data_IF_446851341575
#
_entry.id   IF_446851341575
#
_cell.length_a   1.000
_cell.length_b   1.000
_cell.length_c   1.000
_cell.angle_alpha   90.00
_cell.angle_beta   90.00
_cell.angle_gamma   90.00
#
_symmetry.space_group_name_H-M   'P 1'
#
loop_
_entity.id
_entity.type
_entity.pdbx_description
1 polymer ?
#
# COMPACT_ATOMS: atom_id res chain seq x y z
N UNK A 1 -24.31 1.35 10.34
CA UNK A 1 -23.12 1.43 10.13
C UNK A 1 -22.41 0.23 11.49
N UNK A 2 -22.12 -0.24 10.99
CA UNK A 2 -21.24 -1.30 11.75
C UNK A 2 -20.39 -0.70 12.63
N UNK A 3 -20.32 -0.60 14.02
CA UNK A 3 -19.11 0.23 14.88
C UNK A 3 -17.90 -0.71 14.30
N UNK A 4 -17.37 0.40 13.57
CA UNK A 4 -15.79 0.49 13.19
C UNK A 4 -14.94 -0.06 15.20
N UNK A 5 -14.32 -0.95 14.55
CA UNK A 5 -13.13 -1.60 15.51
C UNK A 5 -11.36 -1.60 15.63
N UNK A 6 -11.08 -1.57 16.27
CA UNK A 6 -9.71 -1.38 16.53
C UNK A 6 -8.81 -3.06 16.18
N UNK A 7 -8.78 -2.83 14.69
CA UNK A 7 -8.14 -4.03 14.32
C UNK A 7 -6.35 -3.78 14.44
N UNK A 8 -5.74 -5.07 14.42
CA UNK A 8 -4.34 -5.64 13.98
C UNK A 8 -3.78 -4.06 12.86
N UNK A 9 -2.83 -3.12 13.29
CA UNK A 9 -2.21 -2.34 12.32
C UNK A 9 -1.76 -2.80 11.33
N UNK A 10 -2.93 -2.41 9.87
CA UNK A 10 -2.01 -2.72 8.32
C UNK A 10 -1.93 -1.59 7.87
N UNK A 11 -1.11 -1.14 7.00
CA UNK A 11 -1.15 -0.54 5.80
C UNK A 11 -2.12 -0.92 4.68
N UNK A 12 -2.34 0.65 3.79
CA UNK A 12 -3.23 0.30 2.78
C UNK A 12 -2.46 -0.57 1.38
N UNK A 13 -0.88 -0.51 1.59
CA UNK A 13 -0.34 -1.56 0.74
C UNK A 13 -0.49 -3.34 0.84
N UNK A 14 -0.27 -3.60 2.52
CA UNK A 14 -0.40 -4.75 2.70
C UNK A 14 -1.87 -5.26 2.68
N UNK A 15 -3.14 -4.29 3.18
CA UNK A 15 -4.28 -5.16 2.65
C UNK A 15 -4.92 -4.83 1.19
N UNK A 16 -4.19 -4.07 0.58
CA UNK A 16 -3.78 -4.50 -0.97
C UNK A 16 -3.58 -6.00 -1.40
N UNK A 17 -2.29 -6.53 -0.87
CA UNK A 17 -1.77 -7.96 -1.15
C UNK A 17 -2.50 -8.81 -0.93
N UNK A 18 -3.02 -8.32 0.40
CA UNK A 18 -4.50 -9.28 0.69
C UNK A 18 -5.41 -9.64 -0.10
N UNK A 19 -5.45 -8.50 -0.34
CA UNK A 19 -6.60 -8.62 -1.37
C UNK A 19 -6.83 -9.50 -2.40
N UNK A 20 -5.59 -8.98 -3.62
CA UNK A 20 -4.74 -10.21 -3.97
C UNK A 20 -4.83 -11.66 -4.03
N UNK A 21 -4.21 -11.65 -3.22
CA UNK A 21 -4.12 -13.02 -2.40
C UNK A 21 -5.78 -14.08 -2.28
N UNK A 22 -6.21 -13.16 -1.65
CA UNK A 22 -7.87 -13.81 -1.41
C UNK A 22 -7.94 -14.50 -3.40
N UNK A 23 -7.96 -12.95 -4.43
CA UNK A 23 -8.50 -13.50 -5.49
C UNK A 23 -7.76 -14.68 -6.15
N UNK A 24 -6.89 -14.79 -5.98
CA UNK A 24 -5.72 -15.96 -6.53
C UNK A 24 -6.49 -17.12 -5.70
N UNK A 25 -6.33 -17.27 -4.25
CA UNK A 25 -7.34 -18.50 -3.27
C UNK A 25 -8.49 -18.91 -4.10
N UNK A 26 -9.15 -17.76 -4.46
CA UNK A 26 -10.56 -18.24 -5.03
C UNK A 26 -10.52 -18.56 -6.53
N UNK A 27 -9.16 -18.51 -7.03
CA UNK A 27 -9.16 -18.59 -8.31
C UNK A 27 -9.82 -17.99 -9.49
N UNK A 28 -9.87 -16.33 -9.11
CA UNK A 28 -9.92 -15.57 -10.10
C UNK A 28 -9.18 -14.31 -9.93
N UNK A 29 -7.58 -15.13 -9.96
CA UNK A 29 -6.73 -13.96 -10.18
C UNK A 29 -6.85 -13.35 -11.98
N UNK A 30 -6.83 -14.41 -12.72
CA UNK A 30 -6.99 -13.13 -14.32
C UNK A 30 -7.91 -12.99 -14.26
N UNK A 31 -9.20 -13.16 -13.58
CA UNK A 31 -10.89 -12.36 -14.10
C UNK A 31 -10.68 -11.15 -13.84
N UNK A 32 -11.07 -10.27 -14.88
CA UNK A 32 -11.43 -8.58 -15.43
C UNK A 32 -12.19 -8.72 -14.12
N UNK A 33 -13.31 -9.01 -14.19
CA UNK A 33 -14.30 -8.80 -13.55
C UNK A 33 -15.17 -10.32 -12.46
N UNK A 34 -14.32 -10.06 -11.21
CA UNK A 34 -14.77 -10.55 -9.95
C UNK A 34 -16.50 -10.97 -9.56
N UNK A 35 -16.56 -12.59 -9.99
CA UNK A 35 -18.23 -13.58 -9.81
C UNK A 35 -17.89 -13.22 -8.43
N UNK A 36 -18.29 -12.36 -7.31
CA UNK A 36 -18.17 -12.17 -6.00
C UNK A 36 -19.28 -13.45 -5.35
N UNK A 37 -20.12 -13.87 -6.06
CA UNK A 37 -21.43 -14.58 -5.93
C UNK A 37 -20.47 -16.45 -5.55
N UNK A 38 -19.94 -16.27 -6.93
CA UNK A 38 -19.20 -17.72 -6.90
C UNK A 38 -18.12 -17.78 -5.37
N UNK A 39 -17.47 -16.11 -5.05
CA UNK A 39 -16.43 -16.24 -3.80
C UNK A 39 -17.20 -16.84 -2.84
N UNK A 40 -18.16 -15.66 -2.15
CA UNK A 40 -19.08 -16.45 -1.19
C UNK A 40 -19.76 -17.59 -1.29
N UNK A 41 -19.91 -18.65 -2.22
CA UNK A 41 -20.16 -19.68 -2.34
C UNK A 41 -19.34 -20.92 -2.06
N UNK A 42 -18.03 -19.94 -1.81
CA UNK A 42 -16.90 -21.38 -1.78
C UNK A 42 -16.70 -22.16 -0.82
N UNK A 43 -16.33 -23.09 -0.41
CA UNK A 43 -16.56 -24.29 0.84
C UNK A 43 -15.20 -23.46 1.52
N UNK A 44 -14.35 -22.93 0.90
CA UNK A 44 -13.11 -22.38 1.59
C UNK A 44 -13.10 -20.97 1.33
N UNK A 45 -12.37 -20.40 2.58
CA UNK A 45 -11.53 -19.03 2.34
C UNK A 45 -10.03 -18.92 2.66
N UNK A 46 -9.24 -18.32 2.15
CA UNK A 46 -7.92 -18.20 2.56
C UNK A 46 -8.10 -17.07 3.56
N UNK A 47 -7.22 -17.12 4.99
CA UNK A 47 -7.55 -15.99 5.44
C UNK A 47 -5.57 -15.67 5.75
N UNK A 48 -5.40 -14.93 6.54
CA UNK A 48 -4.49 -14.19 6.82
C UNK A 48 -3.68 -15.11 7.79
N UNK A 49 -4.14 -15.73 8.40
CA UNK A 49 -4.63 -17.21 9.70
C UNK A 49 -4.45 -18.64 8.86
N UNK A 50 -4.27 -18.59 7.73
CA UNK A 50 -4.67 -20.17 7.08
C UNK A 50 -6.39 -20.44 6.40
N UNK A 51 -5.90 -21.41 5.88
CA UNK A 51 -7.25 -21.47 4.88
C UNK A 51 -8.45 -22.27 5.89
N UNK A 52 -9.71 -21.81 5.61
CA UNK A 52 -11.11 -22.05 6.91
C UNK A 52 -11.59 -22.40 5.55
N UNK A 53 -12.92 -23.41 6.45
CA UNK A 53 -14.06 -22.91 5.47
C UNK A 53 -15.25 -21.74 5.46
N UNK A 54 -15.31 -22.12 4.82
CA UNK A 54 -16.43 -20.25 4.76
C UNK A 54 -18.19 -21.01 5.10
N UNK A 55 -18.74 -20.96 5.57
CA UNK A 55 -20.19 -20.79 5.60
C UNK A 55 -20.59 -19.96 4.81
N UNK A 56 -21.45 -19.51 3.87
CA UNK A 56 -22.36 -18.61 3.12
C UNK A 56 -24.12 -18.76 3.25
N UNK A 57 -24.70 -17.58 3.92
CA UNK A 57 -25.86 -17.79 3.96
C UNK A 57 -26.72 -16.55 3.60
N UNK A 58 -27.80 -16.35 3.00
CA UNK A 58 -28.81 -15.68 2.40
C UNK A 58 -29.43 -15.29 3.58
N UNK A 59 -30.08 -13.79 4.47
CA UNK A 59 -30.76 -14.18 5.55
C UNK A 59 -31.27 -13.11 4.95
N UNK A 60 -32.95 -13.21 5.06
CA UNK A 60 -34.32 -12.14 4.95
C UNK A 60 -33.75 -10.90 5.68
N UNK A 61 -34.69 -10.16 4.96
CA UNK A 61 -34.38 -8.85 5.05
C UNK A 61 -34.38 -8.22 6.33
N UNK A 62 -36.19 -8.56 7.11
CA UNK A 62 -36.40 -8.55 7.83
C UNK A 62 -35.44 -9.28 9.23
N UNK A 63 -34.74 -9.86 9.03
CA UNK A 63 -34.04 -10.69 10.02
C UNK A 63 -32.62 -9.70 9.89
N UNK A 64 -32.11 -9.39 9.18
CA UNK A 64 -31.11 -8.64 9.15
C UNK A 64 -30.99 -7.35 10.06
N UNK A 65 -32.27 -6.74 9.74
CA UNK A 65 -32.38 -5.33 10.31
C UNK A 65 -31.30 -4.46 9.39
N UNK A 66 -30.85 -3.56 9.86
CA UNK A 66 -30.15 -2.65 9.19
C UNK A 66 -28.84 -3.21 8.60
N UNK A 67 -28.25 -3.88 9.00
CA UNK A 67 -27.12 -4.50 8.79
C UNK A 67 -27.08 -5.10 7.35
N UNK A 68 -26.52 -4.92 6.28
CA UNK A 68 -26.49 -5.39 4.85
C UNK A 68 -25.48 -6.55 4.29
N UNK A 69 -25.09 -7.02 5.51
CA UNK A 69 -23.96 -8.34 5.43
C UNK A 69 -23.35 -8.05 6.65
N UNK A 70 -23.05 -9.65 7.37
CA UNK A 70 -22.42 -10.25 8.71
C UNK A 70 -21.19 -11.03 8.47
N UNK A 71 -20.45 -10.64 8.61
CA UNK A 71 -19.23 -11.58 8.94
C UNK A 71 -18.66 -11.95 10.57
N UNK A 72 -18.93 -13.34 10.91
CA UNK A 72 -18.32 -14.13 12.14
C UNK A 72 -17.16 -14.99 11.91
N UNK A 73 -16.35 -14.78 12.52
CA UNK A 73 -14.62 -15.45 12.18
C UNK A 73 -14.08 -16.45 13.67
N UNK A 74 -14.56 -17.53 13.45
CA UNK A 74 -14.27 -18.52 14.54
C UNK A 74 -12.94 -18.95 14.40
N UNK A 75 -12.17 -19.90 15.65
CA UNK A 75 -11.43 -21.02 15.15
C UNK A 75 -10.77 -21.85 14.45
N UNK A 76 -12.78 -22.51 13.97
CA UNK A 76 -12.49 -23.41 12.84
C UNK A 76 -13.78 -23.32 11.74
N UNK A 77 -13.86 -21.94 11.52
CA UNK A 77 -14.41 -21.14 10.44
C UNK A 77 -14.65 -19.74 10.56
N UNK A 78 -15.13 -19.46 9.09
CA UNK A 78 -15.67 -18.25 8.90
C UNK A 78 -17.13 -17.77 8.33
N UNK A 79 -17.94 -17.48 9.06
CA UNK A 79 -19.45 -17.63 8.65
C UNK A 79 -19.65 -16.22 7.71
N UNK A 80 -20.31 -16.20 6.54
CA UNK A 80 -20.89 -14.77 5.93
C UNK A 80 -22.23 -14.68 6.03
N UNK A 81 -23.04 -13.73 6.27
CA UNK A 81 -24.43 -13.53 5.73
C UNK A 81 -24.54 -12.22 5.01
N UNK A 82 -25.54 -12.46 4.44
CA UNK A 82 -25.99 -11.53 3.26
C UNK A 82 -27.98 -11.30 3.13
N UNK A 83 -27.53 -9.95 3.42
CA UNK A 83 -29.38 -9.38 3.37
C UNK A 83 -29.65 -10.27 2.23
N UNK A 84 -31.02 -10.80 1.57
CA UNK A 84 -31.46 -11.08 0.53
C UNK A 84 -31.48 -9.92 0.20
N UNK A 85 -32.08 -9.09 -0.51
CA UNK A 85 -31.71 -7.95 -1.20
C UNK A 85 -30.23 -7.18 -1.70
N UNK A 86 -29.56 -7.08 -0.89
CA UNK A 86 -28.30 -7.03 -1.00
C UNK A 86 -27.49 -8.63 -2.18
N UNK A 87 -28.17 -9.84 -1.63
CA UNK A 87 -27.32 -10.88 -2.50
C UNK A 87 -27.95 -10.61 -3.65
N UNK A 88 -29.20 -10.65 -4.06
CA UNK A 88 -29.95 -10.28 -5.15
C UNK A 88 -28.91 -9.15 -5.60
N UNK A 89 -29.18 -7.97 -5.62
CA UNK A 89 -28.47 -6.29 -6.37
C UNK A 89 -27.03 -6.87 -6.51
N UNK A 90 -26.21 -7.87 -5.86
CA UNK A 90 -25.21 -8.22 -5.89
C UNK A 90 -24.77 -9.33 -7.28
N UNK A 91 -25.97 -9.93 -7.60
CA UNK A 91 -26.34 -10.82 -8.85
C UNK A 91 -26.37 -9.95 -9.93
N UNK A 92 -27.34 -8.90 -10.17
CA UNK A 92 -27.76 -8.07 -10.65
C UNK A 92 -26.64 -7.07 -10.94
N UNK A 93 -25.09 -7.00 -10.98
CA UNK A 93 -24.19 -6.70 -10.89
C UNK A 93 -24.24 -5.28 -10.44
N UNK A 94 -25.04 -4.69 -9.13
CA UNK A 94 -25.42 -3.39 -8.57
C UNK A 94 -23.78 -3.44 -7.94
N UNK A 95 -22.97 -2.29 -8.02
CA UNK A 95 -21.92 -2.16 -7.24
C UNK A 95 -22.11 -1.99 -5.98
N UNK A 96 -22.75 -1.15 -5.21
CA UNK A 96 -22.81 -0.93 -3.81
C UNK A 96 -22.95 -2.50 -3.35
N UNK A 97 -23.82 -3.39 -3.76
CA UNK A 97 -23.99 -4.73 -3.07
C UNK A 97 -22.54 -5.50 -3.24
N UNK A 98 -21.85 -5.77 -4.53
CA UNK A 98 -20.30 -6.20 -4.80
C UNK A 98 -19.69 -5.68 -4.08
N UNK A 99 -19.69 -4.40 -3.36
CA UNK A 99 -18.50 -3.87 -2.55
C UNK A 99 -19.25 -4.01 -0.78
N UNK A 100 -20.42 -4.31 -0.75
CA UNK A 100 -20.75 -5.01 0.72
C UNK A 100 -20.31 -6.26 0.73
N UNK A 101 -20.57 -7.47 0.03
CA UNK A 101 -20.29 -8.78 -0.08
C UNK A 101 -18.84 -8.54 0.06
N UNK A 102 -17.28 -8.12 -1.41
CA UNK A 102 -16.51 -8.06 -1.06
C UNK A 102 -16.10 -7.37 0.33
N UNK A 103 -16.58 -6.31 1.01
CA UNK A 103 -16.12 -6.03 2.35
C UNK A 103 -16.39 -7.23 3.76
N UNK A 104 -17.61 -7.97 3.52
CA UNK A 104 -17.39 -8.93 4.24
C UNK A 104 -16.38 -9.78 4.01
N UNK A 105 -15.73 -10.38 2.98
CA UNK A 105 -15.39 -11.18 2.42
C UNK A 105 -13.77 -11.04 3.28
N UNK A 106 -13.45 -9.24 3.47
CA UNK A 106 -11.82 -8.52 3.42
C UNK A 106 -12.29 -9.28 5.26
N UNK A 107 -13.72 -8.67 6.41
CA UNK A 107 -13.32 -9.27 7.26
C UNK A 107 -13.33 -10.80 7.86
N UNK A 108 -13.87 -11.80 6.88
CA UNK A 108 -13.22 -12.81 6.78
C UNK A 108 -11.54 -13.25 6.64
N UNK A 109 -11.11 -12.50 5.70
CA UNK A 109 -9.58 -12.48 5.08
C UNK A 109 -9.09 -12.42 6.30
N UNK A 110 -8.84 -11.19 7.34
CA UNK A 110 -8.19 -10.14 7.82
C UNK A 110 -8.41 -10.76 9.58
N UNK A 111 -9.70 -10.30 9.88
CA UNK A 111 -9.96 -9.95 11.48
C UNK A 111 -10.26 -11.19 11.95
N UNK A 112 -10.33 -11.31 13.34
CA UNK A 112 -11.01 -12.26 13.96
C UNK A 112 -12.04 -11.85 14.75
N UNK A 113 -13.07 -12.27 15.04
CA UNK A 113 -14.36 -12.18 16.23
C UNK A 113 -13.84 -11.26 17.47
N UNK A 114 -13.00 -12.01 18.40
CA UNK A 114 -12.10 -11.24 19.35
C UNK A 114 -11.92 -9.39 18.97
N UNK A 115 -11.24 -9.05 17.98
CA UNK A 115 -10.71 -7.94 17.54
C UNK A 115 -12.44 -6.96 17.42
N UNK A 116 -13.22 -7.62 16.55
CA UNK A 116 -14.22 -7.04 16.44
C UNK A 116 -15.50 -6.39 18.01
N UNK A 117 -14.95 -7.92 18.54
CA UNK A 117 -15.80 -7.77 20.27
C UNK A 117 -15.09 -6.57 21.25
N UNK A 118 -13.37 -6.77 20.98
CA UNK A 118 -12.98 -5.62 22.16
C UNK A 118 -13.45 -4.28 22.53
N UNK A 119 -14.38 -3.69 21.49
CA UNK A 119 -14.46 -2.57 21.53
C UNK A 119 -16.31 -2.25 21.73
N UNK A 120 -17.09 -3.25 21.06
CA UNK A 120 -18.66 -3.73 21.69
C UNK A 120 -19.02 -3.04 23.40
N UNK A 121 -17.45 -4.01 23.95
CA UNK A 121 -17.92 -3.58 25.86
C UNK A 121 -17.01 -2.65 26.11
N UNK A 122 -16.34 -1.97 25.81
CA UNK A 122 -15.29 -1.04 26.11
C UNK A 122 -16.27 0.33 26.40
N UNK A 123 -16.18 1.32 27.41
CA UNK A 123 -16.70 2.24 27.68
C UNK A 123 -15.22 3.58 27.04
N UNK A 124 -15.00 3.58 25.56
CA UNK A 124 -14.30 4.54 25.28
C UNK A 124 -15.42 5.73 24.55
N UNK A 125 -15.71 6.82 24.45
CA UNK A 125 -15.80 7.79 23.54
C UNK A 125 -15.35 7.40 22.07
N UNK A 126 -15.77 6.96 21.18
CA UNK A 126 -15.08 7.37 19.65
C UNK A 126 -14.05 8.31 19.57
N UNK A 127 -12.81 7.41 19.90
CA UNK A 127 -11.70 7.64 19.56
C UNK A 127 -11.78 7.37 17.93
N UNK A 128 -11.09 8.77 16.95
CA UNK A 128 -10.83 8.44 15.84
C UNK A 128 -9.46 7.41 15.84
N UNK A 129 -10.10 6.24 15.02
CA UNK A 129 -8.87 5.39 14.79
C UNK A 129 -8.17 5.75 13.80
N UNK A 130 -6.61 5.78 13.71
CA UNK A 130 -6.12 5.88 12.56
C UNK A 130 -6.61 4.76 11.68
N UNK A 131 -6.73 5.18 10.52
CA UNK A 131 -7.12 4.18 9.14
C UNK A 131 -6.40 2.84 9.22
N UNK A 132 -5.15 3.26 9.66
CA UNK A 132 -4.52 1.74 9.56
C UNK A 132 -4.88 1.15 10.67
N UNK A 133 -5.79 1.04 12.02
CA UNK A 133 -6.03 0.63 12.40
C UNK A 133 -7.53 0.05 12.97
N UNK A 134 -8.53 1.03 11.97
CA UNK A 134 -9.57 0.84 11.60
C UNK A 134 -9.88 -0.73 10.52
N UNK A 135 -10.76 -1.22 11.38
CA UNK A 135 -11.31 -2.80 10.69
C UNK A 135 -11.94 -2.55 9.90
N UNK A 136 -12.86 -1.31 9.94
CA UNK A 136 -13.94 -0.79 8.56
C UNK A 136 -12.87 -0.10 7.42
N UNK A 137 -12.16 0.60 7.68
CA UNK A 137 -11.04 1.31 6.44
C UNK A 137 -10.58 0.10 6.18
N UNK A 138 -10.12 -1.03 6.82
CA UNK A 138 -8.84 -1.84 6.21
C UNK A 138 -9.80 -2.57 5.51
N UNK A 139 -11.18 -2.67 5.92
CA UNK A 139 -11.89 -3.77 4.77
C UNK A 139 -12.75 -2.96 3.48
N UNK A 140 -12.69 -1.78 3.87
CA UNK A 140 -13.27 -0.89 2.53
C UNK A 140 -12.66 -1.25 1.35
N UNK A 141 -10.62 -0.92 1.82
CA UNK A 141 -9.58 -0.92 0.89
C UNK A 141 -9.29 -1.96 0.62
N UNK A 142 -9.93 -3.04 0.99
CA UNK A 142 -9.44 -4.24 0.82
C UNK A 142 -10.57 -4.85 -0.63
N UNK A 143 -12.24 -4.52 -0.07
CA UNK A 143 -12.98 -4.72 -0.95
C UNK A 143 -12.74 -4.06 -2.24
N UNK A 144 -12.66 -2.83 -2.13
CA UNK A 144 -11.98 -2.09 -3.29
C UNK A 144 -11.04 -2.53 -4.36
N UNK A 145 -10.01 -3.12 -3.38
CA UNK A 145 -8.96 -3.88 -4.44
C UNK A 145 -8.88 -5.40 -4.92
N UNK A 146 -9.96 -5.94 -4.06
CA UNK A 146 -10.43 -7.27 -4.10
C UNK A 146 -11.12 -7.16 -5.76
N UNK A 147 -11.88 -6.27 -5.88
CA UNK A 147 -12.80 -6.03 -6.67
C UNK A 147 -12.19 -5.29 -8.03
N UNK A 148 -11.12 -4.52 -7.99
CA UNK A 148 -10.80 -3.95 -8.84
C UNK A 148 -9.28 -4.77 -9.22
N UNK A 149 -9.23 -5.37 -10.58
CA UNK A 149 -8.06 -6.28 -10.96
C UNK A 149 -6.85 -5.36 -11.09
N UNK A 150 -5.47 -5.44 -11.20
CA UNK A 150 -4.39 -4.84 -11.48
C UNK A 150 -4.59 -4.50 -12.58
N UNK A 151 -5.13 -5.58 -13.59
CA UNK A 151 -4.73 -5.33 -15.40
C UNK A 151 -5.97 -3.79 -15.40
N UNK A 152 -6.94 -3.66 -14.50
CA UNK A 152 -8.02 -2.77 -14.90
C UNK A 152 -7.39 -1.35 -13.91
N UNK A 153 -6.74 -1.70 -12.84
CA UNK A 153 -6.26 -0.25 -12.75
C UNK A 153 -5.03 0.27 -13.78
N UNK A 154 -4.20 -0.79 -14.07
CA UNK A 154 -3.18 -0.05 -14.91
C UNK A 154 -3.78 0.66 -16.36
N UNK A 155 -4.66 -0.04 -17.00
CA UNK A 155 -5.43 0.10 -18.50
C UNK A 155 -6.14 1.42 -17.89
N UNK A 156 -6.73 1.77 -16.37
CA UNK A 156 -7.51 2.66 -16.26
C UNK A 156 -7.11 4.35 -17.02
N UNK A 157 -8.14 4.69 -18.10
CA UNK A 157 -7.64 5.74 -17.57
C UNK A 157 -8.88 6.80 -17.66
N UNK A 158 -10.19 6.61 -16.84
CA UNK A 158 -10.82 7.39 -15.68
C UNK A 158 -11.54 6.77 -15.00
N UNK A 159 -12.39 7.11 -13.93
CA UNK A 159 -13.13 6.68 -12.68
C UNK A 159 -13.89 5.81 -13.66
N UNK A 160 -14.65 6.46 -14.57
CA UNK A 160 -15.95 5.26 -14.89
C UNK A 160 -15.45 4.36 -15.91
N UNK A 161 -14.22 4.36 -16.46
CA UNK A 161 -13.96 2.78 -17.10
C UNK A 161 -13.71 1.73 -15.93
N UNK A 162 -12.86 2.15 -14.77
CA UNK A 162 -13.00 1.47 -13.85
C UNK A 162 -14.62 0.99 -13.03
N UNK A 163 -15.34 1.84 -13.10
CA UNK A 163 -16.66 1.59 -12.87
C UNK A 163 -17.24 0.41 -13.37
N UNK A 164 -17.01 0.93 -15.08
CA UNK A 164 -17.64 -0.38 -15.73
C UNK A 164 -17.21 -1.64 -15.86
N UNK A 165 -15.68 -1.62 -15.76
CA UNK A 165 -15.01 -2.64 -16.10
C UNK A 165 -14.56 -3.83 -14.91
N UNK A 166 -14.40 -2.84 -13.34
CA UNK A 166 -14.50 -4.03 -12.18
C UNK A 166 -16.48 -3.64 -11.94
N UNK A 167 -17.03 -3.34 -12.15
CA UNK A 167 -18.38 -3.38 -11.79
C UNK A 167 -19.45 -3.24 -10.50
N UNK A 168 -18.25 -1.21 -10.19
CA UNK A 168 -18.27 -1.12 -8.61
C UNK A 168 -19.37 0.51 -8.95
N UNK A 169 -19.83 0.95 -7.98
CA UNK A 169 -20.01 2.44 -8.07
C UNK A 169 -19.36 2.98 -8.75
N UNK A 170 -19.85 4.29 -9.27
CA UNK A 170 -19.07 5.31 -9.88
C UNK A 170 -18.08 6.30 -9.05
N UNK A 171 -19.16 6.53 -7.58
CA UNK A 171 -18.79 6.97 -6.51
C UNK A 171 -16.93 6.04 -5.62
N UNK A 172 -17.07 4.93 -5.06
CA UNK A 172 -16.26 4.27 -5.20
C UNK A 172 -14.96 4.04 -6.22
N UNK A 173 -15.41 4.41 -7.46
CA UNK A 173 -14.23 4.45 -8.97
C UNK A 173 -13.46 5.73 -8.53
N UNK A 174 -14.49 6.51 -8.13
CA UNK A 174 -14.08 7.71 -8.43
C UNK A 174 -12.56 8.46 -7.11
N UNK A 175 -13.06 7.69 -5.65
CA UNK A 175 -12.11 7.50 -4.90
C UNK A 175 -10.72 6.61 -5.08
N UNK A 176 -10.80 5.40 -5.59
CA UNK A 176 -10.27 4.87 -6.08
C UNK A 176 -9.21 5.63 -7.18
N UNK A 177 -9.69 5.97 -8.48
CA UNK A 177 -9.02 6.79 -9.50
C UNK A 177 -8.27 7.80 -8.55
N UNK A 178 -8.24 8.70 -8.12
CA UNK A 178 -8.19 9.93 -7.54
C UNK A 178 -6.80 8.94 -6.74
N UNK A 179 -6.90 7.93 -6.24
CA UNK A 179 -6.14 7.43 -4.84
C UNK A 179 -4.71 7.18 -5.93
N UNK A 180 -5.15 6.28 -7.12
CA UNK A 180 -4.31 5.75 -8.02
C UNK A 180 -3.71 7.15 -8.78
N UNK A 181 -3.91 7.60 -9.12
CA UNK A 181 -3.11 8.86 -9.77
C UNK A 181 -2.47 9.69 -8.78
N UNK A 182 -2.51 9.65 -7.66
CA UNK A 182 -1.80 10.20 -6.82
C UNK A 182 -0.74 9.73 -6.26
N UNK A 183 -0.68 8.24 -6.33
CA UNK A 183 0.51 6.92 -6.39
C UNK A 183 0.93 7.29 -7.56
N UNK A 184 0.46 7.46 -9.07
CA UNK A 184 1.21 7.28 -9.73
C UNK A 184 2.42 8.82 -9.82
N UNK A 185 1.59 9.83 -9.62
CA UNK A 185 2.38 10.90 -9.06
C UNK A 185 3.52 11.16 -8.15
N UNK A 186 3.37 10.33 -7.29
CA UNK A 186 4.41 10.33 -6.51
C UNK A 186 5.95 8.96 -6.77
N UNK A 187 5.34 8.03 -7.17
CA UNK A 187 6.10 7.09 -8.14
C UNK A 187 7.19 7.73 -8.99
N UNK A 188 6.37 8.40 -9.81
CA UNK A 188 7.26 9.59 -11.11
C UNK A 188 7.88 10.70 -10.54
N UNK A 189 7.02 11.23 -9.48
CA UNK A 189 8.21 12.20 -8.74
C UNK A 189 9.88 11.47 -8.02
N UNK A 190 9.46 10.38 -7.22
CA UNK A 190 10.45 9.38 -6.79
C UNK A 190 11.30 8.84 -7.46
N UNK A 191 11.03 8.70 -9.32
CA UNK A 191 11.63 8.57 -9.76
C UNK A 191 13.00 9.46 -10.31
N UNK A 192 12.15 10.83 -10.46
CA UNK A 192 13.04 12.02 -11.21
C UNK A 192 13.94 12.25 -10.27
N UNK A 193 13.64 12.45 -9.10
CA UNK A 193 14.77 12.42 -7.62
C UNK A 193 15.63 11.42 -7.43
N UNK A 194 15.38 10.44 -8.09
CA UNK A 194 16.56 9.27 -8.07
C UNK A 194 17.79 9.44 -9.12
N UNK A 195 16.90 9.98 -10.13
CA UNK A 195 17.44 10.53 -11.53
C UNK A 195 18.45 11.55 -11.14
N UNK A 196 17.99 12.59 -10.59
CA UNK A 196 18.83 13.39 -10.00
C UNK A 196 20.15 13.27 -9.25
N UNK A 197 19.49 12.48 -8.09
CA UNK A 197 20.83 11.98 -7.30
C UNK A 197 21.93 11.30 -7.95
N UNK A 198 21.67 10.61 -9.03
CA UNK A 198 22.47 9.53 -9.62
C UNK A 198 23.39 10.73 -10.55
N UNK A 199 22.63 11.52 -11.22
CA UNK A 199 23.58 12.13 -12.16
C UNK A 199 24.31 13.11 -11.11
N UNK A 200 23.46 13.84 -9.61
CA UNK A 200 24.54 14.24 -8.87
C UNK A 200 26.22 13.57 -8.50
N UNK A 201 25.53 12.84 -8.00
CA UNK A 201 27.04 11.20 -7.59
C UNK A 201 28.11 11.20 -9.01
N UNK A 202 27.39 11.00 -9.76
CA UNK A 202 28.45 11.07 -10.92
C UNK A 202 29.29 12.44 -11.43
N UNK A 203 28.67 13.14 -11.19
CA UNK A 203 29.63 14.60 -11.12
C UNK A 203 30.30 14.56 -10.38
N UNK A 204 29.99 14.25 -9.02
CA UNK A 204 30.83 14.34 -7.71
C UNK A 204 32.22 12.93 -7.66
N UNK A 205 31.70 12.13 -8.49
CA UNK A 205 33.31 11.39 -8.78
C UNK A 205 33.64 11.67 -10.11
N UNK A 206 33.22 12.28 -11.19
CA UNK A 206 34.17 12.91 -12.32
C UNK A 206 35.15 13.75 -11.75
N UNK A 207 34.63 14.20 -10.87
CA UNK A 207 35.51 15.56 -10.08
C UNK A 207 36.58 15.02 -9.11
N UNK A 208 36.22 13.79 -8.34
CA UNK A 208 36.91 12.97 -7.59
C UNK A 208 38.10 12.70 -8.72
N UNK A 209 37.93 11.86 -9.99
CA UNK A 209 38.72 11.31 -10.76
C UNK A 209 39.67 12.73 -11.45
N UNK A 210 39.43 13.78 -11.42
CA UNK A 210 40.08 15.07 -11.99
C UNK A 210 41.19 15.68 -11.04
N UNK A 211 41.17 15.32 -9.89
CA UNK A 211 42.28 15.77 -8.98
C UNK A 211 43.55 15.04 -9.43
N UNK A 212 44.04 15.79 -10.30
CA UNK A 212 45.70 15.94 -10.51
C UNK A 212 46.57 16.25 -9.21
N UNK A 213 47.48 15.41 -8.52
CA UNK A 213 48.27 15.51 -7.54
C UNK A 213 49.59 15.77 -8.30
N UNK A 214 50.21 16.90 -7.42
CA UNK A 214 51.48 17.17 -7.46
C UNK A 214 52.78 15.93 -7.05
N UNK A 215 53.76 15.99 -7.56
CA UNK A 215 54.81 14.99 -7.56
C UNK A 215 55.57 15.65 -6.53
N UNK A 216 55.31 16.52 -5.77
CA UNK A 216 55.75 17.17 -4.61
C UNK A 216 55.26 16.62 -3.69
N UNK A 217 56.30 16.16 -2.83
CA UNK A 217 55.61 15.84 -1.21
C UNK A 217 54.82 16.89 -0.08
N UNK A 218 53.75 17.02 0.73
CA UNK A 218 53.22 18.05 1.32
C UNK A 218 54.51 18.19 2.60
N UNK A 219 54.67 19.52 2.53
CA UNK A 219 55.20 19.82 3.36
C UNK A 219 55.14 19.81 5.33
N UNK A 220 54.24 19.24 5.13
CA UNK A 220 53.83 18.87 6.89
C UNK A 220 54.09 17.20 7.37
N UNK A 221 53.13 16.35 6.66
CA UNK A 221 52.90 15.14 6.92
C UNK A 221 53.89 14.15 5.55
N UNK A 222 54.39 14.58 4.27
CA UNK A 222 55.56 14.21 3.31
C UNK A 222 54.37 13.35 2.31
N UNK A 223 53.27 13.28 2.29
CA UNK A 223 52.74 12.81 1.66
C UNK A 223 51.95 12.99 0.08
N UNK A 224 52.07 12.21 -1.06
CA UNK A 224 51.97 12.65 -2.17
C UNK A 224 50.60 12.91 -2.79
N UNK A 225 49.87 13.76 -1.99
CA UNK A 225 48.61 13.40 -1.99
C UNK A 225 48.17 15.17 -1.92
N UNK A 226 48.85 16.07 -2.60
CA UNK A 226 48.75 17.73 -2.93
C UNK A 226 47.97 17.70 -3.98
N UNK A 227 47.03 18.58 -3.81
CA UNK A 227 46.56 18.85 -5.34
C UNK A 227 45.75 20.47 -5.20
N UNK A 228 45.66 21.21 -6.31
CA UNK A 228 46.09 22.66 -6.46
C UNK A 228 44.25 23.15 -6.04
N UNK A 229 43.81 23.89 -5.11
CA UNK A 229 42.62 24.39 -4.74
C UNK A 229 42.30 26.02 -4.96
N UNK A 230 42.08 26.48 -5.95
CA UNK A 230 42.32 28.05 -6.43
C UNK A 230 43.90 28.54 -6.64
N UNK A 231 44.12 29.08 -6.21
CA UNK A 231 45.63 29.87 -6.11
C UNK A 231 46.60 29.24 -4.89
N UNK A 232 45.55 28.14 -4.25
CA UNK A 232 46.57 27.47 -3.08
C UNK A 232 46.61 25.97 -3.36
N UNK A 233 47.24 25.50 -2.36
CA UNK A 233 47.89 23.58 -2.46
C UNK A 233 46.83 23.41 -1.77
N UNK A 234 46.21 21.95 -1.25
CA UNK A 234 45.77 21.37 -0.24
C UNK A 234 46.21 20.10 -0.43
N UNK A 235 46.92 19.93 0.90
CA UNK A 235 46.98 18.14 0.78
C UNK A 235 45.67 17.12 1.17
N UNK A 236 45.01 15.88 0.51
CA UNK A 236 44.06 15.19 1.08
C UNK A 236 44.32 14.59 2.73
N UNK A 237 45.49 13.82 2.75
CA UNK A 237 45.57 13.17 4.12
C UNK A 237 46.08 14.05 5.54
N UNK A 238 46.63 15.46 5.47
CA UNK A 238 46.31 15.91 6.42
C UNK A 238 45.88 17.13 6.77
N UNK A 239 44.95 17.37 5.65
CA UNK A 239 44.07 18.28 4.99
C UNK A 239 45.00 20.25 5.19
N UNK A 240 46.32 20.00 5.49
CA UNK A 240 47.08 21.74 5.32
C UNK A 240 46.90 22.03 3.87
N UNK A 241 46.42 23.21 4.04
CA UNK A 241 46.46 23.85 2.81
C UNK A 241 48.10 25.37 2.87
N UNK A 242 48.55 24.66 1.85
CA UNK A 242 49.50 26.07 1.72
C UNK A 242 49.41 26.77 0.59
N UNK A 243 50.30 27.83 0.37
CA UNK A 243 50.84 28.76 -0.36
C UNK A 243 51.82 28.37 -1.19
N UNK A 244 51.88 28.34 -2.68
CA UNK A 244 53.25 27.88 -2.99
C UNK A 244 54.89 28.28 -3.06
N UNK A 245 54.33 29.69 -2.50
CA UNK A 245 55.68 30.55 -2.31
C UNK A 245 55.66 30.40 -0.58
N UNK A 246 56.06 30.03 0.21
CA UNK A 246 57.08 29.94 1.10
C UNK A 246 58.31 30.68 0.72
N UNK A 247 58.18 32.07 0.74
CA UNK A 247 59.33 32.66 0.66
C UNK A 247 60.41 31.72 1.45
N UNK A 248 61.32 31.38 1.03
CA UNK A 248 62.46 30.68 2.55
C UNK A 248 62.98 31.99 2.65
N UNK A 249 62.50 32.42 3.70
CA UNK A 249 64.03 33.15 4.87
C UNK A 249 64.34 32.17 5.78
N UNK A 250 66.09 31.96 4.98
CA UNK A 250 66.84 31.30 6.53
C UNK A 250 67.56 32.54 7.07
N UNK A 251 67.06 32.24 8.56
CA UNK A 251 67.97 33.38 9.25
C UNK A 251 67.10 33.82 10.48
#
# INVERSE_FOLDING_TARGET
MPHDFRAKPLSDEQVCRYAKQARDAFGQSAASRIDIIECLKSKSIWTIRGVKPLRFSVVPDAEMGDDDGKTTVTSEEVSIQIKHSVFEDAKYGVGRARHTCAHEIAHGVMHESSEMLRVATGNTKHFWLKPYESGEHQAGVFATAFLINDEIAEKAVSASDISVQAGISMESAKIYFSNLEKRRNRARTAEKIQLLRDEYMNERRDLSHSLHYLDEPCTVCGSRTVFPVGSKYMCQECDTVSDRYQDGDPG
#
